data_IF_970110547633
#
_entry.id   IF_970110547633
#
_cell.length_a   1.000
_cell.length_b   1.000
_cell.length_c   1.000
_cell.angle_alpha   90.00
_cell.angle_beta   90.00
_cell.angle_gamma   90.00
#
_symmetry.space_group_name_H-M   'P 1'
#
loop_
_entity.id
_entity.type
_entity.pdbx_description
1 polymer ?
#
# COMPACT_ATOMS: atom_id res chain seq x y z
N UNK A 1 -20.07 5.18 0.59
CA UNK A 1 -19.40 4.01 0.82
C UNK A 1 -20.26 2.51 0.55
N UNK A 2 -21.12 1.72 1.38
CA UNK A 2 -21.81 0.80 1.27
C UNK A 2 -23.04 0.66 0.66
N UNK A 3 -23.74 1.95 0.18
CA UNK A 3 -24.54 2.10 -1.10
C UNK A 3 -24.02 1.82 -2.64
N UNK A 4 -22.57 1.90 -2.63
CA UNK A 4 -22.38 1.73 -3.85
C UNK A 4 -21.98 0.59 -4.55
N UNK A 5 -22.15 -0.10 -6.01
CA UNK A 5 -21.50 -1.04 -6.03
C UNK A 5 -20.02 -1.67 -5.51
N UNK A 6 -19.92 -2.49 -5.18
CA UNK A 6 -18.82 -2.88 -4.29
C UNK A 6 -18.20 -2.34 -3.22
N UNK A 7 -19.60 -1.91 -2.93
CA UNK A 7 -19.94 -1.48 -1.29
C UNK A 7 -18.36 -1.68 -0.23
N UNK A 8 -18.86 -3.40 0.15
CA UNK A 8 -17.97 -3.47 1.47
C UNK A 8 -16.37 -3.57 0.50
N UNK A 9 -16.06 -3.96 -0.44
CA UNK A 9 -14.93 -3.52 -0.58
C UNK A 9 -13.95 -2.52 -0.73
N UNK A 10 -14.98 -1.98 -1.29
CA UNK A 10 -14.61 -0.42 -1.22
C UNK A 10 -13.82 0.09 0.21
N UNK A 11 -15.05 0.13 1.80
CA UNK A 11 -15.28 0.15 2.57
C UNK A 11 -13.87 -0.88 3.62
N UNK A 12 -13.36 -2.32 2.89
CA UNK A 12 -12.57 -2.91 3.31
C UNK A 12 -11.30 -2.31 2.99
N UNK A 13 -10.99 -1.91 1.65
CA UNK A 13 -9.63 -0.95 1.21
C UNK A 13 -9.48 0.68 2.34
N UNK A 14 -10.27 1.41 2.68
CA UNK A 14 -10.53 2.66 3.09
C UNK A 14 -10.18 1.71 4.83
N UNK A 15 -10.54 0.89 5.19
CA UNK A 15 -10.49 0.36 6.80
C UNK A 15 -9.39 -0.22 7.00
N UNK A 16 -8.98 -0.90 6.28
CA UNK A 16 -7.67 -1.65 6.15
C UNK A 16 -6.56 -0.66 5.76
N UNK A 17 -7.05 0.28 4.92
CA UNK A 17 -5.84 1.75 4.96
C UNK A 17 -5.75 2.35 5.81
N UNK A 18 -6.66 2.50 7.06
CA UNK A 18 -6.61 3.67 8.03
C UNK A 18 -6.15 2.31 9.44
N UNK A 19 -6.36 1.21 9.24
CA UNK A 19 -5.85 0.53 10.53
C UNK A 19 -4.29 0.12 9.83
N UNK A 20 -4.00 -0.19 8.53
CA UNK A 20 -3.05 -0.64 8.01
C UNK A 20 -1.78 0.63 8.40
N UNK A 21 -2.25 1.90 7.87
CA UNK A 21 -1.37 3.01 8.57
C UNK A 21 -0.99 3.40 10.02
N UNK A 22 -1.68 2.87 10.55
CA UNK A 22 -1.47 2.58 12.39
C UNK A 22 -0.57 1.38 12.98
N UNK A 23 -0.88 0.20 12.08
CA UNK A 23 -0.19 -0.82 12.72
C UNK A 23 1.24 -1.45 11.97
N UNK A 24 1.00 -0.85 10.31
CA UNK A 24 2.02 -0.70 9.69
C UNK A 24 2.45 -2.10 9.14
N UNK A 25 1.83 -3.10 9.76
CA UNK A 25 2.13 -4.48 9.09
C UNK A 25 0.72 -5.20 8.32
N UNK A 26 0.90 -5.26 6.73
CA UNK A 26 0.32 -6.14 6.05
C UNK A 26 -0.36 -7.25 6.35
N UNK A 27 0.52 -8.31 7.36
CA UNK A 27 0.13 -9.54 7.72
C UNK A 27 -0.99 -9.23 8.98
N UNK A 28 -0.42 -8.52 9.31
CA UNK A 28 -1.17 -8.19 11.02
C UNK A 28 -2.49 -6.95 10.87
N UNK A 29 -2.68 -6.21 9.77
CA UNK A 29 -4.11 -6.01 9.29
C UNK A 29 -4.58 -6.86 8.37
N UNK A 30 -4.51 -7.60 7.74
CA UNK A 30 -5.37 -9.21 6.87
C UNK A 30 -5.87 -9.94 8.23
N UNK A 31 -4.93 -10.41 8.98
CA UNK A 31 -5.26 -10.77 10.20
C UNK A 31 -6.30 -10.46 10.82
N UNK A 32 -6.33 -9.33 11.34
CA UNK A 32 -7.67 -7.71 11.86
C UNK A 32 -8.65 -7.64 11.54
N UNK A 33 -8.19 -6.98 10.33
CA UNK A 33 -9.39 -6.68 9.81
C UNK A 33 -9.97 -7.38 8.29
N UNK A 34 -9.17 -8.14 7.75
CA UNK A 34 -9.36 -9.47 7.04
C UNK A 34 -10.35 -10.54 7.15
N UNK A 35 -10.51 -10.69 8.56
CA UNK A 35 -11.09 -11.35 9.57
C UNK A 35 -12.22 -11.28 9.46
N UNK A 36 -12.96 -10.05 9.02
CA UNK A 36 -14.42 -9.10 8.91
C UNK A 36 -14.82 -8.73 7.29
N UNK A 37 -13.21 -8.46 6.88
CA UNK A 37 -14.09 -7.44 5.41
C UNK A 37 -13.74 -8.63 4.56
N UNK A 38 -12.60 -10.00 4.96
CA UNK A 38 -13.35 -11.12 3.48
C UNK A 38 -14.06 -11.63 3.46
N UNK A 39 -15.11 -12.02 4.88
CA UNK A 39 -15.87 -12.86 4.81
C UNK A 39 -17.65 -12.17 4.01
N UNK A 40 -17.08 -10.70 4.32
CA UNK A 40 -18.39 -9.98 4.09
C UNK A 40 -18.37 -10.04 2.52
N UNK A 41 -16.88 -9.41 1.81
CA UNK A 41 -16.89 -9.40 0.14
C UNK A 41 -17.19 -10.99 0.04
N UNK A 42 -16.87 -12.17 0.54
CA UNK A 42 -17.43 -13.11 -0.12
C UNK A 42 -18.86 -13.22 -0.33
N UNK A 43 -19.56 -13.15 1.13
CA UNK A 43 -21.40 -13.07 1.47
C UNK A 43 -21.85 -12.05 0.21
N UNK A 44 -20.99 -11.12 0.01
CA UNK A 44 -21.67 -9.85 -1.42
C UNK A 44 -20.99 -10.65 -2.77
N UNK A 45 -20.55 -11.47 -3.08
CA UNK A 45 -20.48 -12.09 -4.59
C UNK A 45 -18.97 -11.66 -5.11
N UNK A 46 -17.83 -11.65 -4.03
CA UNK A 46 -17.10 -11.66 -4.76
C UNK A 46 -16.04 -13.31 -4.46
N UNK A 47 -15.19 -13.51 -5.81
CA UNK A 47 -14.98 -14.67 -4.95
C UNK A 47 -13.89 -14.68 -4.20
N UNK A 48 -14.19 -15.97 -3.77
CA UNK A 48 -12.32 -16.49 -2.51
C UNK A 48 -11.37 -15.68 -2.75
N UNK A 49 -10.88 -16.08 -3.84
CA UNK A 49 -9.29 -15.65 -3.89
C UNK A 49 -9.34 -14.13 -4.47
N UNK A 50 -10.46 -13.15 -4.71
CA UNK A 50 -10.60 -12.07 -5.15
C UNK A 50 -10.22 -10.99 -3.46
N UNK A 51 -11.36 -11.85 -2.87
CA UNK A 51 -11.57 -11.29 -1.24
C UNK A 51 -10.16 -11.17 -0.90
N UNK A 52 -9.35 -12.64 -0.61
CA UNK A 52 -8.53 -12.45 -0.09
C UNK A 52 -7.55 -11.32 -0.86
N UNK A 53 -7.28 -11.20 -2.18
CA UNK A 53 -6.13 -10.73 -2.72
C UNK A 53 -6.65 -9.17 -2.54
N UNK A 54 -7.72 -8.34 -2.99
CA UNK A 54 -7.98 -7.15 -2.37
C UNK A 54 -7.61 -7.05 -0.98
N UNK A 55 -7.31 -7.83 -0.17
CA UNK A 55 -7.47 -7.59 1.27
C UNK A 55 -5.95 -7.18 1.43
N UNK A 56 -5.50 -8.24 1.21
CA UNK A 56 -4.08 -8.41 0.86
C UNK A 56 -3.25 -7.20 0.40
N UNK A 57 -3.47 -6.48 -0.88
CA UNK A 57 -3.35 -5.54 -1.66
C UNK A 57 -3.60 -4.26 -0.41
N UNK A 58 -5.14 -4.31 -0.07
CA UNK A 58 -5.11 -3.32 0.92
C UNK A 58 -4.93 -2.95 2.07
N UNK A 59 -4.40 -4.25 2.74
CA UNK A 59 -3.19 -4.02 3.90
C UNK A 59 -2.03 -3.44 3.55
N UNK A 60 -1.31 -4.06 2.36
CA UNK A 60 0.03 -3.57 2.04
C UNK A 60 0.41 -1.98 1.95
N UNK A 61 -1.15 -1.38 1.27
CA UNK A 61 -0.38 -0.13 1.58
C UNK A 61 -0.40 0.91 2.71
N UNK A 62 -0.91 0.23 3.82
CA UNK A 62 -0.45 0.32 5.28
C UNK A 62 1.16 0.93 5.84
N UNK A 63 1.68 0.67 5.53
CA UNK A 63 3.13 0.22 5.43
C UNK A 63 3.56 1.29 4.77
N UNK A 64 2.84 2.06 3.71
CA UNK A 64 3.54 3.06 2.74
C UNK A 64 2.50 4.30 3.04
N UNK A 65 1.17 4.47 3.81
CA UNK A 65 0.54 5.87 3.93
C UNK A 65 0.56 5.94 4.79
N UNK A 66 1.00 7.27 5.57
CA UNK A 66 1.15 8.10 6.78
C UNK A 66 -0.44 8.30 7.60
N UNK A 67 -0.22 8.64 8.78
CA UNK A 67 0.50 9.04 10.02
C UNK A 67 1.16 8.22 10.42
N UNK A 68 1.35 6.83 10.47
CA UNK A 68 2.45 6.08 11.04
C UNK A 68 3.73 5.30 10.00
N UNK A 69 3.00 5.03 9.14
CA UNK A 69 3.58 4.05 8.17
C UNK A 69 4.62 2.90 8.43
N UNK A 70 4.20 2.66 9.45
CA UNK A 70 5.13 1.41 10.56
C UNK A 70 6.48 1.64 10.79
N UNK A 71 6.52 0.91 11.80
CA UNK A 71 8.02 1.12 11.91
C UNK A 71 9.01 1.23 11.03
N UNK A 72 9.36 0.78 9.79
CA UNK A 72 10.20 0.68 8.57
C UNK A 72 10.27 2.43 8.55
N UNK A 73 9.40 3.44 8.77
CA UNK A 73 9.31 4.62 8.62
C UNK A 73 10.55 5.23 9.54
N UNK A 74 10.20 4.94 10.65
CA UNK A 74 10.83 5.30 12.31
C UNK A 74 11.96 4.66 11.65
N UNK A 75 12.63 3.31 11.58
CA UNK A 75 13.90 2.89 11.06
C UNK A 75 14.54 4.02 10.21
N UNK A 76 13.02 4.40 8.91
CA UNK A 76 14.13 5.31 8.03
C UNK A 76 14.41 5.93 8.73
N UNK A 77 13.69 7.04 9.68
CA UNK A 77 13.99 8.75 10.12
C UNK A 77 15.59 8.16 11.14
N UNK A 78 15.66 7.19 11.88
CA UNK A 78 17.37 6.83 12.62
C UNK A 78 17.72 6.74 11.87
N UNK A 79 18.07 5.47 10.92
CA UNK A 79 18.90 5.55 9.27
C UNK A 79 19.61 6.31 8.61
N UNK A 80 18.80 7.47 8.44
CA UNK A 80 18.88 8.19 7.43
C UNK A 80 19.11 9.82 8.29
N UNK A 81 18.51 9.85 9.42
CA UNK A 81 18.58 11.05 10.32
C UNK A 81 17.39 12.27 9.61
N UNK A 82 16.88 12.09 8.42
CA UNK A 82 15.49 12.57 8.08
C UNK A 82 14.76 12.75 8.67
N UNK A 83 13.73 13.99 9.48
CA UNK A 83 13.08 14.07 10.57
C UNK A 83 12.23 13.27 10.13
N UNK A 84 11.23 12.30 10.72
CA UNK A 84 10.12 11.81 10.28
C UNK A 84 8.96 12.42 9.58
N UNK A 85 9.01 13.32 9.93
CA UNK A 85 7.37 14.41 9.90
C UNK A 85 7.90 14.83 7.76
N UNK A 86 8.87 15.29 7.43
CA UNK A 86 9.57 15.36 6.20
C UNK A 86 9.15 13.88 4.99
N UNK A 87 10.01 12.61 5.60
CA UNK A 87 9.13 11.17 5.31
C UNK A 87 7.95 11.17 4.98
N UNK A 88 7.18 11.41 6.04
CA UNK A 88 5.83 11.23 5.97
C UNK A 88 5.22 12.09 4.76
N UNK A 89 5.58 13.55 5.25
CA UNK A 89 4.79 15.07 4.49
C UNK A 89 5.25 14.11 2.59
N UNK A 90 6.57 13.86 2.14
CA UNK A 90 6.73 13.27 1.01
C UNK A 90 6.31 11.55 0.57
N UNK A 91 5.83 10.91 1.84
CA UNK A 91 5.02 9.99 1.70
C UNK A 91 3.33 10.04 0.94
N UNK A 92 2.90 11.01 1.37
CA UNK A 92 1.63 11.40 1.22
C UNK A 92 0.84 10.97 -0.38
N UNK A 93 1.40 11.68 -0.44
CA UNK A 93 1.23 11.99 -2.84
C UNK A 93 1.04 10.09 -2.93
N UNK A 94 2.84 9.64 -3.01
CA UNK A 94 2.61 8.57 -3.33
C UNK A 94 1.42 7.64 -2.63
N UNK A 95 1.13 7.54 -1.60
CA UNK A 95 0.31 6.51 -0.48
C UNK A 95 -0.90 6.90 -0.89
N UNK A 96 -1.81 7.97 -1.03
CA UNK A 96 -2.43 8.17 -1.35
C UNK A 96 -2.75 7.82 -3.02
N UNK A 97 -2.16 8.13 -3.91
CA UNK A 97 -2.49 7.22 -5.69
C UNK A 97 -2.29 5.92 -4.92
N UNK A 98 -1.62 5.33 -4.29
CA UNK A 98 -1.78 3.59 -4.16
C UNK A 98 -3.45 3.21 -3.75
N UNK A 99 -3.79 4.26 -2.79
CA UNK A 99 -4.99 3.79 -2.44
C UNK A 99 -6.17 4.12 -3.10
N UNK A 100 -5.68 5.52 -4.12
CA UNK A 100 -6.86 5.40 -5.39
C UNK A 100 -7.20 4.37 -6.29
N UNK A 101 -5.46 3.99 -6.56
CA UNK A 101 -5.60 3.00 -7.78
C UNK A 101 -6.46 1.54 -6.92
N UNK A 102 -6.05 1.11 -5.39
CA UNK A 102 -6.90 -0.16 -5.04
C UNK A 102 -8.18 0.23 -5.02
N UNK A 103 -8.56 1.23 -4.68
CA UNK A 103 -10.17 1.56 -4.74
C UNK A 103 -10.84 1.73 -6.22
N UNK A 104 -10.12 2.21 -7.31
CA UNK A 104 -11.01 1.89 -8.92
C UNK A 104 -10.47 0.67 -9.04
N UNK A 105 -9.76 -0.26 -8.79
CA UNK A 105 -9.48 -1.48 -9.08
C UNK A 105 -10.51 -2.02 -8.62
N UNK A 106 -10.81 -2.17 -7.13
CA UNK A 106 -12.03 -2.74 -6.48
C UNK A 106 -13.26 -2.21 -6.95
N UNK A 107 -13.59 -0.60 -7.50
CA UNK A 107 -14.35 -0.27 -8.25
C UNK A 107 -14.91 -1.26 -9.79
N UNK A 108 -14.11 -0.75 -10.33
CA UNK A 108 -14.33 -1.73 -11.87
C UNK A 108 -13.86 -3.18 -11.88
N UNK A 109 -13.59 -3.82 -10.88
CA UNK A 109 -14.21 -4.92 -10.38
C UNK A 109 -15.36 -5.48 -10.20
N UNK A 110 -15.86 -4.68 -9.23
CA UNK A 110 -17.02 -5.22 -8.77
C UNK A 110 -18.21 -4.76 -10.00
N UNK A 111 -18.08 -3.94 -10.32
CA UNK A 111 -18.73 -3.40 -12.12
C UNK A 111 -18.75 -4.53 -12.96
N UNK A 112 -17.32 -4.74 -13.35
CA UNK A 112 -17.21 -5.96 -14.03
C UNK A 112 -17.72 -7.38 -13.68
N UNK A 113 -17.53 -8.00 -12.46
CA UNK A 113 -18.85 -8.93 -11.72
C UNK A 113 -19.92 -8.91 -11.33
N UNK A 114 -20.44 -7.66 -12.23
CA UNK A 114 -22.26 -7.66 -11.70
C UNK A 114 -22.72 -7.70 -10.34
N UNK A 115 -22.26 -7.05 -9.82
CA UNK A 115 -22.45 -7.10 -8.05
C UNK A 115 -23.74 -5.99 -7.71
N UNK A 116 -24.41 -6.52 -6.62
CA UNK A 116 -25.28 -5.50 -6.61
C UNK A 116 -24.77 -4.63 -5.31
N UNK A 117 -25.28 -3.45 -4.64
CA UNK A 117 -25.33 -2.28 -3.64
C UNK A 117 -25.90 -3.59 -2.79
N UNK A 118 -25.28 -3.33 -1.43
CA UNK A 118 -25.60 -3.54 -0.51
C UNK A 118 -27.47 -3.09 -0.06
N UNK A 119 -28.05 -3.68 0.81
CA UNK A 119 -29.02 -3.28 1.37
C UNK A 119 -28.90 -2.51 2.19
N UNK A 120 -29.96 -1.26 2.12
CA UNK A 120 -30.41 -0.56 3.27
C UNK A 120 -30.25 -0.38 4.37
N UNK A 121 -30.78 -1.42 5.06
CA UNK A 121 -31.15 -1.82 6.52
C UNK A 121 -29.27 -2.60 6.99
N UNK A 122 -28.45 -3.10 5.96
CA UNK A 122 -27.31 -3.90 6.34
C UNK A 122 -26.27 -2.18 7.07
N UNK A 123 -26.33 -1.01 6.28
CA UNK A 123 -25.56 -0.33 6.93
C UNK A 123 -25.75 0.47 8.04
N UNK A 124 -25.25 0.50 8.85
CA UNK A 124 -24.72 1.11 10.24
C UNK A 124 -24.75 3.10 9.56
N UNK A 125 -25.77 3.53 10.64
CA UNK A 125 -26.24 5.07 10.57
C UNK A 125 -24.38 5.56 10.75
N UNK A 126 -23.93 6.46 9.77
CA UNK A 126 -22.23 6.82 9.91
C UNK A 126 -22.60 7.79 11.67
N UNK A 127 -23.81 8.61 11.76
CA UNK A 127 -23.66 9.26 13.13
C UNK A 127 -24.13 8.84 14.39
N UNK A 128 -24.66 7.59 14.25
CA UNK A 128 -24.41 6.36 15.25
C UNK A 128 -23.38 5.95 15.60
N UNK A 129 -22.83 5.26 14.32
CA UNK A 129 -21.70 4.95 15.06
C UNK A 129 -20.33 6.10 15.02
N UNK A 130 -20.30 7.08 15.09
CA UNK A 130 -19.08 8.03 15.35
C UNK A 130 -19.60 8.55 16.64
N UNK A 131 -20.99 9.11 16.84
CA UNK A 131 -21.63 8.80 18.92
C UNK A 131 -20.78 7.95 19.75
N UNK A 132 -20.98 6.58 19.13
CA UNK A 132 -20.23 5.78 19.72
C UNK A 132 -19.33 5.09 20.13
N UNK A 133 -18.19 5.77 18.76
CA UNK A 133 -16.87 4.62 18.38
C UNK A 133 -15.85 6.14 18.47
N UNK A 134 -16.41 7.45 18.57
CA UNK A 134 -15.64 8.64 18.43
C UNK A 134 -13.82 8.27 19.06
N UNK A 135 -14.00 7.57 20.26
CA UNK A 135 -13.09 8.10 21.07
C UNK A 135 -11.81 6.92 20.71
N UNK A 136 -12.29 6.24 19.80
CA UNK A 136 -11.35 5.36 18.77
C UNK A 136 -10.08 6.00 17.97
N UNK A 137 -10.73 7.59 17.66
CA UNK A 137 -10.04 8.58 16.95
C UNK A 137 -8.83 9.09 17.49
N UNK A 138 -9.23 9.32 18.85
CA UNK A 138 -8.54 10.04 20.18
C UNK A 138 -6.95 9.05 20.01
N UNK A 139 -6.57 7.73 19.91
CA UNK A 139 -4.96 7.45 20.14
C UNK A 139 -4.28 7.88 18.66
N UNK A 140 -5.70 7.64 17.19
CA UNK A 140 -4.74 8.02 16.17
C UNK A 140 -4.82 9.25 15.88
N UNK A 141 -5.35 10.35 16.38
CA UNK A 141 -5.46 11.71 16.41
C UNK A 141 -3.84 12.44 17.17
N UNK A 142 -3.79 11.75 18.32
CA UNK A 142 -2.65 11.77 19.11
C UNK A 142 -1.29 11.06 18.57
N UNK A 143 -1.38 10.23 17.86
CA UNK A 143 -0.10 9.50 17.67
C UNK A 143 0.38 10.65 15.99
N UNK A 144 -0.83 10.90 15.10
CA UNK A 144 -0.50 11.49 13.79
C UNK A 144 -0.12 12.81 14.69
N UNK A 145 -0.57 13.47 15.64
CA UNK A 145 -0.09 15.33 15.95
C UNK A 145 0.97 15.34 16.39
N UNK A 146 1.61 13.65 17.76
CA UNK A 146 2.89 13.69 18.51
C UNK A 146 3.66 13.27 17.63
N UNK A 147 4.05 12.47 16.56
CA UNK A 147 4.81 12.27 15.35
C UNK A 147 5.36 13.58 15.20
N UNK A 148 4.04 13.96 14.40
CA UNK A 148 4.19 15.48 13.57
C UNK A 148 4.95 17.03 14.79
N UNK A 149 4.83 16.58 16.20
CA UNK A 149 5.26 18.23 16.59
C UNK A 149 6.45 17.72 17.02
N UNK A 150 6.72 16.61 17.59
CA UNK A 150 7.73 16.00 18.91
C UNK A 150 8.87 15.69 18.05
N UNK A 151 8.85 15.10 16.86
CA UNK A 151 9.43 15.00 15.74
C UNK A 151 10.55 13.95 16.86
N UNK A 152 9.89 12.86 17.49
CA UNK A 152 10.58 11.97 18.71
C UNK A 152 9.94 10.63 18.19
N UNK A 153 9.96 9.96 17.14
CA UNK A 153 8.96 8.51 16.42
C UNK A 153 8.36 8.08 17.98
N UNK A 154 9.76 7.41 18.80
CA UNK A 154 9.54 6.39 19.81
C UNK A 154 9.06 7.16 20.68
N UNK A 155 9.05 8.32 21.03
CA UNK A 155 8.20 9.20 21.99
C UNK A 155 6.88 9.09 21.62
N UNK A 156 6.36 9.82 20.65
CA UNK A 156 5.43 9.80 20.24
C UNK A 156 4.25 8.15 20.17
N UNK A 157 5.09 7.29 19.94
CA UNK A 157 4.75 6.39 20.45
C UNK A 157 4.43 5.84 21.67
N UNK A 158 4.91 5.99 22.77
CA UNK A 158 4.41 6.04 24.19
C UNK A 158 3.71 6.97 24.58
N UNK A 159 3.54 8.63 23.89
CA UNK A 159 2.72 9.28 24.00
C UNK A 159 1.61 8.33 23.54
N UNK A 160 0.96 7.92 22.67
CA UNK A 160 -0.33 7.43 22.01
C UNK A 160 -0.53 6.05 22.74
N UNK A 161 0.41 5.46 23.34
CA UNK A 161 0.07 4.23 24.03
C UNK A 161 -0.58 4.72 25.64
N UNK A 162 -0.01 6.04 26.12
CA UNK A 162 -0.42 6.32 26.89
C UNK A 162 -1.84 7.17 27.42
N UNK A 163 -2.02 7.37 26.07
CA UNK A 163 -3.36 8.33 25.71
C UNK A 163 -4.61 7.20 25.49
N UNK A 164 -4.21 5.62 25.05
CA UNK A 164 -5.50 4.80 25.09
C UNK A 164 -5.73 4.74 26.90
N UNK A 165 -4.77 4.44 27.61
CA UNK A 165 -5.50 4.48 28.89
C UNK A 165 -6.69 5.33 29.07
N UNK A 166 -6.78 6.48 29.66
CA UNK A 166 -8.76 7.31 29.13
C UNK A 166 -9.12 6.78 28.68
N UNK A 167 -9.38 6.23 27.51
CA UNK A 167 -10.18 5.52 26.41
C UNK A 167 -10.57 4.31 26.93
N UNK A 168 -9.87 3.56 27.66
CA UNK A 168 -10.02 2.12 28.03
C UNK A 168 -10.65 2.65 29.55
N UNK A 169 -10.41 3.27 29.95
CA UNK A 169 -11.10 3.45 31.25
C UNK A 169 -11.98 3.93 31.08
N UNK A 170 -12.75 4.57 30.01
CA UNK A 170 -14.34 5.39 30.03
C UNK A 170 -14.86 4.03 29.38
N UNK A 171 -14.29 3.05 29.20
CA UNK A 171 -15.02 2.30 27.71
C UNK A 171 -14.98 0.85 28.54
N UNK A 172 -14.20 0.60 30.08
CA UNK A 172 -14.17 -0.97 29.82
C UNK A 172 -15.42 -0.78 31.31
N UNK A 173 -16.21 -1.39 31.13
CA UNK A 173 -17.47 -1.74 32.45
C UNK A 173 -17.58 -3.40 32.15
N UNK A 174 -17.54 -4.11 33.35
CA UNK A 174 -16.94 -3.80 34.80
C UNK A 174 -15.27 -3.14 34.83
N UNK A 175 -14.90 -2.31 35.40
CA UNK A 175 -13.28 -2.04 35.98
C UNK A 175 -12.71 -2.66 36.34
N UNK A 176 -13.17 -3.82 37.01
CA UNK A 176 -12.34 -5.10 37.38
C UNK A 176 -11.93 -5.23 36.29
N UNK A 177 -12.13 -5.48 35.12
CA UNK A 177 -11.85 -6.21 34.01
C UNK A 177 -10.48 -5.54 33.57
N UNK A 178 -10.36 -4.12 33.71
CA UNK A 178 -8.89 -3.05 33.45
C UNK A 178 -7.72 -4.04 33.64
N UNK A 179 -6.92 -4.35 34.62
CA UNK A 179 -5.83 -5.48 35.21
C UNK A 179 -5.77 -6.44 34.24
N UNK A 180 -6.68 -7.03 33.54
CA UNK A 180 -6.46 -8.58 33.02
C UNK A 180 -6.39 -7.46 31.49
N UNK A 181 -7.25 -6.76 30.92
CA UNK A 181 -7.35 -6.46 29.67
C UNK A 181 -5.59 -5.50 29.37
N UNK A 182 -5.63 -4.79 30.22
CA UNK A 182 -4.63 -4.20 30.11
C UNK A 182 -2.78 -5.17 30.09
N UNK A 183 -2.98 -6.24 31.08
CA UNK A 183 -1.95 -7.44 31.16
C UNK A 183 -2.18 -8.07 29.58
N UNK A 184 -3.19 -8.58 28.94
CA UNK A 184 -3.38 -9.17 27.62
C UNK A 184 -3.07 -8.33 26.64
N UNK A 185 -3.57 -6.94 26.54
CA UNK A 185 -3.20 -5.73 25.49
C UNK A 185 -1.31 -5.72 25.36
N UNK A 186 -0.51 -5.28 26.88
CA UNK A 186 0.79 -5.86 26.45
C UNK A 186 1.33 -6.61 26.21
N UNK A 187 0.57 -8.38 26.54
CA UNK A 187 1.04 -9.49 26.63
C UNK A 187 1.12 -9.40 24.93
N UNK A 188 0.09 -9.08 24.08
CA UNK A 188 -0.12 -9.28 23.05
C UNK A 188 0.57 -8.19 21.98
N UNK A 189 1.55 -6.69 22.34
CA UNK A 189 2.16 -6.31 22.08
C UNK A 189 3.00 -6.78 22.08
N UNK A 190 3.96 -6.88 23.08
CA UNK A 190 5.36 -7.61 23.39
C UNK A 190 5.24 -9.38 22.23
N UNK A 191 4.46 -10.23 22.33
CA UNK A 191 4.66 -11.23 21.58
C UNK A 191 5.17 -10.51 19.97
N UNK A 192 4.17 -9.23 19.34
CA UNK A 192 4.34 -8.63 17.78
C UNK A 192 5.69 -8.17 18.06
N UNK A 193 6.18 -7.29 18.96
CA UNK A 193 7.72 -6.76 19.43
C UNK A 193 8.57 -7.90 19.74
N UNK A 194 8.51 -9.24 19.86
CA UNK A 194 9.54 -10.16 20.05
C UNK A 194 9.87 -10.38 18.39
N UNK A 195 8.69 -10.69 17.60
CA UNK A 195 9.39 -10.83 15.92
C UNK A 195 10.06 -10.11 15.35
N UNK A 196 9.55 -8.55 15.75
CA UNK A 196 10.19 -7.59 14.97
C UNK A 196 11.90 -7.11 16.14
N UNK A 197 11.81 -7.67 16.90
CA UNK A 197 13.11 -7.29 18.05
C UNK A 197 14.33 -8.63 17.49
N UNK A 198 13.97 -9.62 17.52
CA UNK A 198 14.95 -10.71 17.10
C UNK A 198 14.86 -10.57 15.51
N UNK A 199 13.93 -9.99 14.73
CA UNK A 199 14.53 -9.60 12.71
C UNK A 199 15.09 -8.44 13.17
N UNK A 200 15.40 -7.90 13.77
CA UNK A 200 16.23 -6.28 13.84
C UNK A 200 17.55 -6.90 14.58
N UNK A 201 17.57 -7.82 15.80
CA UNK A 201 19.24 -8.28 16.24
C UNK A 201 20.16 -8.36 14.99
N UNK A 202 19.11 -9.66 14.51
CA UNK A 202 20.14 -10.14 13.43
C UNK A 202 20.36 -9.57 12.52
N UNK A 203 19.12 -8.93 12.02
CA UNK A 203 19.76 -7.72 11.23
C UNK A 203 20.99 -6.69 11.52
N UNK A 204 21.19 -6.61 12.54
CA UNK A 204 21.83 -5.62 12.93
C UNK A 204 23.29 -6.44 13.48
N UNK A 205 23.42 -7.70 13.70
CA UNK A 205 24.30 -8.21 13.27
C UNK A 205 25.14 -8.77 11.84
N UNK A 206 24.41 -8.92 10.95
CA UNK A 206 24.79 -8.90 9.76
C UNK A 206 25.26 -7.66 9.16
N UNK A 207 24.20 -6.64 9.70
CA UNK A 207 24.96 -5.18 9.29
C UNK A 207 26.39 -4.63 9.79
N UNK A 208 26.74 -5.33 11.33
CA UNK A 208 27.97 -4.95 12.22
C UNK A 208 28.58 -5.79 11.40
N UNK A 209 28.49 -7.20 10.93
CA UNK A 209 29.71 -7.97 9.95
C UNK A 209 30.18 -7.43 8.86
N UNK A 210 29.06 -6.93 7.87
CA UNK A 210 28.97 -6.48 6.79
C UNK A 210 29.51 -4.87 6.62
N UNK A 211 29.98 -4.29 7.49
CA UNK A 211 30.12 -2.76 8.07
C UNK A 211 31.42 -3.40 8.39
N UNK A 212 32.08 -4.12 9.37
CA UNK A 212 33.61 -4.33 9.35
C UNK A 212 34.74 -4.94 8.59
N UNK A 213 33.71 -6.39 7.49
CA UNK A 213 34.08 -6.26 6.07
C UNK A 213 34.74 -5.70 5.18
N UNK A 214 33.96 -4.50 5.07
CA UNK A 214 33.79 -3.58 4.25
C UNK A 214 33.09 -3.89 2.86
N UNK A 215 31.91 -5.03 2.82
CA UNK A 215 31.27 -5.73 2.25
C UNK A 215 30.15 -5.27 1.34
N UNK A 216 29.83 -4.05 2.33
CA UNK A 216 28.52 -3.49 1.60
C UNK A 216 29.22 -2.65 0.80
N UNK A 217 30.15 -1.45 0.85
CA UNK A 217 31.13 -1.30 -0.73
C UNK A 217 31.07 -2.02 -1.61
N UNK A 218 31.62 -2.84 -1.37
CA UNK A 218 31.97 -4.66 -1.95
C UNK A 218 30.82 -4.80 -3.52
N UNK A 219 29.66 -4.86 -2.49
CA UNK A 219 28.04 -5.86 -2.97
C UNK A 219 27.50 -4.08 -3.61
N UNK A 220 27.77 -2.96 -3.49
CA UNK A 220 27.56 -1.82 -4.13
C UNK A 220 28.34 -1.81 -5.49
N UNK A 221 29.35 -1.92 -5.72
CA UNK A 221 30.19 -1.74 -6.73
C UNK A 221 30.19 -2.98 -7.31
N UNK A 222 29.37 -4.20 -7.08
CA UNK A 222 29.44 -5.28 -7.59
C UNK A 222 28.01 -4.98 -8.96
N UNK A 223 27.11 -4.77 -8.06
CA UNK A 223 25.44 -4.23 -8.19
C UNK A 223 26.06 -3.53 -9.34
N UNK A 224 27.07 -2.24 -9.13
CA UNK A 224 27.32 -1.73 -9.94
C UNK A 224 27.67 -2.39 -11.87
N UNK A 225 28.54 -2.78 -11.03
CA UNK A 225 29.27 -3.48 -12.11
C UNK A 225 28.27 -4.77 -12.94
N UNK A 226 27.55 -5.06 -11.95
CA UNK A 226 26.59 -5.98 -12.67
C UNK A 226 25.56 -5.43 -13.72
N UNK A 227 25.52 -4.04 -12.89
CA UNK A 227 24.51 -3.92 -14.20
C UNK A 227 25.48 -2.64 -15.16
N UNK A 228 26.46 -2.78 -15.17
CA UNK A 228 27.15 -1.92 -16.25
C UNK A 228 27.38 -0.56 -16.18
N UNK A 229 27.14 0.12 -15.07
CA UNK A 229 26.85 1.41 -15.46
C UNK A 229 25.48 2.34 -15.60
N UNK A 230 24.63 1.25 -16.16
CA UNK A 230 22.85 2.02 -16.47
C UNK A 230 22.42 1.59 -14.96
N UNK A 231 21.84 3.14 -15.26
CA UNK A 231 20.68 3.35 -13.96
C UNK A 231 19.61 2.34 -14.31
N UNK A 232 18.98 2.21 -15.30
CA UNK A 232 17.62 1.21 -15.05
C UNK A 232 18.08 -0.54 -14.43
N UNK A 233 18.98 -1.27 -15.20
CA UNK A 233 19.50 -2.06 -14.62
C UNK A 233 20.05 -2.33 -13.29
N UNK A 234 20.62 -1.14 -12.31
CA UNK A 234 20.90 -1.08 -11.14
C UNK A 234 19.74 -0.94 -10.34
N UNK A 235 18.65 -0.10 -10.20
CA UNK A 235 17.55 0.01 -9.96
C UNK A 235 16.78 -1.58 -9.99
N UNK A 236 16.79 -2.05 -11.03
CA UNK A 236 15.97 -3.55 -10.98
C UNK A 236 16.41 -4.45 -10.08
N UNK A 237 17.97 -4.87 -10.33
CA UNK A 237 18.77 -5.50 -9.56
C UNK A 237 18.67 -5.42 -7.99
N UNK A 238 18.17 -4.24 -7.23
CA UNK A 238 18.26 -3.57 -6.29
C UNK A 238 17.00 -3.67 -6.01
N UNK A 239 15.88 -3.85 -6.27
CA UNK A 239 14.15 -4.31 -6.43
C UNK A 239 14.68 -5.88 -6.07
N UNK A 240 15.30 -6.67 -7.12
CA UNK A 240 14.88 -7.71 -7.25
C UNK A 240 16.17 -8.22 -5.69
N UNK A 241 16.96 -7.94 -5.28
CA UNK A 241 17.72 -7.64 -3.85
C UNK A 241 16.36 -7.31 -2.76
N UNK A 242 15.75 -5.89 -2.73
CA UNK A 242 14.92 -6.37 -1.75
C UNK A 242 13.96 -7.24 -1.35
N UNK A 243 13.19 -7.77 -2.66
CA UNK A 243 11.90 -8.07 -2.72
C UNK A 243 12.65 -9.95 -2.46
N UNK A 244 13.70 -10.58 -2.58
CA UNK A 244 14.44 -11.82 -1.91
C UNK A 244 14.15 -11.35 -0.94
N UNK A 245 14.99 -10.60 -0.47
CA UNK A 245 15.34 -10.51 1.05
C UNK A 245 13.76 -10.43 1.70
N UNK A 246 12.43 -9.94 1.18
CA UNK A 246 11.94 -9.59 2.03
C UNK A 246 10.40 -10.52 2.10
N UNK A 247 11.15 -11.85 1.32
CA UNK A 247 10.84 -13.13 1.43
C UNK A 247 10.73 -13.78 2.82
N UNK A 248 9.65 -14.02 3.92
CA UNK A 248 9.12 -14.21 5.03
C UNK A 248 9.57 -13.47 6.04
N UNK A 249 10.39 -12.36 6.15
CA UNK A 249 10.32 -11.29 6.87
C UNK A 249 9.42 -9.91 6.82
N UNK A 250 9.48 -9.67 8.34
CA UNK A 250 8.63 -8.70 8.35
C UNK A 250 8.86 -7.05 8.00
N UNK A 251 8.40 -6.07 7.22
CA UNK A 251 8.78 -4.78 6.61
C UNK A 251 9.77 -4.50 7.08
N UNK A 252 9.92 -3.99 8.53
CA UNK A 252 10.80 -3.37 9.50
C UNK A 252 12.34 -4.19 9.10
N UNK A 253 11.90 -5.20 9.34
CA UNK A 253 13.51 -6.19 9.27
C UNK A 253 14.00 -6.08 7.56
N UNK A 254 13.41 -6.30 6.61
CA UNK A 254 13.81 -6.07 5.46
C UNK A 254 13.84 -4.91 4.84
N UNK A 255 13.70 -3.54 5.40
CA UNK A 255 14.36 -2.35 5.83
C UNK A 255 15.36 -2.17 6.05
N UNK A 256 15.59 -2.64 7.20
CA UNK A 256 16.99 -2.73 8.60
C UNK A 256 18.14 -3.54 6.87
N UNK A 257 17.99 -4.44 6.23
CA UNK A 257 19.03 -5.44 5.40
C UNK A 257 19.39 -4.69 4.80
N UNK A 258 18.18 -4.62 4.04
CA UNK A 258 18.09 -3.70 2.24
C UNK A 258 18.74 -2.21 2.74
N UNK A 259 18.40 -1.34 4.05
CA UNK A 259 19.01 -0.15 3.71
C UNK A 259 20.59 -0.29 3.90
N UNK A 260 20.96 -1.41 3.95
CA UNK A 260 22.46 -1.18 4.08
C UNK A 260 23.35 -1.66 2.98
N UNK A 261 22.27 -3.12 2.40
CA UNK A 261 22.39 -3.73 1.34
C UNK A 261 22.60 -2.99 0.19
N UNK A 262 21.39 -2.00 -0.41
CA UNK A 262 21.05 -1.94 -1.25
C UNK A 262 20.72 -0.23 -1.51
N UNK A 263 20.10 0.12 -0.65
CA UNK A 263 20.22 1.58 -0.70
C UNK A 263 21.93 2.45 -1.02
N UNK A 264 22.75 2.58 -0.18
CA UNK A 264 24.37 2.49 -0.91
C UNK A 264 24.26 2.74 -2.04
N UNK A 265 24.00 1.44 -2.70
CA UNK A 265 24.43 1.34 -4.13
C UNK A 265 23.08 2.11 -5.35
N UNK A 266 21.98 2.38 -4.64
CA UNK A 266 21.12 3.49 -5.34
C UNK A 266 21.94 4.52 -5.02
N UNK A 267 22.32 5.39 -3.78
CA UNK A 267 22.84 6.42 -3.62
C UNK A 267 24.35 6.76 -4.55
N UNK A 268 24.57 6.10 -4.75
CA UNK A 268 26.36 5.67 -5.68
C UNK A 268 25.56 6.20 -7.24
N UNK A 269 24.48 5.85 -7.69
CA UNK A 269 23.94 6.02 -8.80
C UNK A 269 23.46 8.13 -8.76
N UNK A 270 23.73 8.55 -7.93
CA UNK A 270 23.21 9.94 -7.86
C UNK A 270 21.39 9.94 -7.19
N UNK A 271 21.44 9.15 -6.38
CA UNK A 271 19.45 9.19 -6.22
C UNK A 271 19.92 9.54 -4.53
N UNK A 272 19.04 10.85 -4.58
CA UNK A 272 19.07 11.18 -3.24
C UNK A 272 18.61 10.18 -1.65
N UNK A 273 18.97 10.89 -1.06
CA UNK A 273 18.82 9.49 0.03
C UNK A 273 17.43 9.07 0.83
N UNK A 274 16.77 10.35 0.54
CA UNK A 274 15.07 10.23 0.65
C UNK A 274 14.44 9.57 -0.67
N UNK A 275 14.87 9.76 -1.63
CA UNK A 275 14.14 8.34 -2.58
C UNK A 275 14.63 7.39 -2.23
N UNK A 276 16.17 6.96 -2.10
CA UNK A 276 16.86 5.48 -2.12
C UNK A 276 16.12 4.78 -1.28
N UNK A 277 16.18 5.53 -0.08
CA UNK A 277 15.47 4.78 1.14
C UNK A 277 13.54 4.40 1.42
N UNK A 278 13.42 5.68 0.54
CA UNK A 278 11.89 5.29 0.39
C UNK A 278 11.46 4.22 -0.46
N UNK A 279 12.00 3.81 -1.44
CA UNK A 279 12.05 3.16 -2.56
C UNK A 279 12.48 1.91 -1.70
N UNK A 280 13.45 1.93 -0.83
CA UNK A 280 13.42 0.16 -0.09
C UNK A 280 12.59 0.24 0.90
N UNK A 281 11.74 1.29 1.44
CA UNK A 281 10.58 0.84 2.03
C UNK A 281 9.15 0.21 1.55
N UNK A 282 9.17 0.98 0.14
CA UNK A 282 8.38 0.49 -0.58
C UNK A 282 8.18 -1.10 -1.27
N UNK A 283 9.55 -1.28 -1.67
CA UNK A 283 9.73 -2.81 -2.06
C UNK A 283 9.53 -3.85 -1.26
N UNK A 284 10.12 -2.86 0.09
CA UNK A 284 9.99 -4.11 1.94
C UNK A 284 8.57 -4.22 2.00
N UNK A 285 7.34 -3.38 1.84
CA UNK A 285 5.93 -3.35 1.80
C UNK A 285 5.58 -4.74 1.14
N UNK A 286 5.47 -4.11 -0.22
CA UNK A 286 5.13 -4.71 -1.65
C UNK A 286 5.89 -6.71 -1.62
N UNK A 287 6.56 -6.67 -1.25
CA UNK A 287 7.13 -8.24 -0.83
C UNK A 287 5.85 -8.55 -0.28
N UNK A 288 5.29 -8.45 0.68
CA UNK A 288 4.38 -9.12 1.75
C UNK A 288 3.28 -9.71 0.49
N UNK A 289 3.06 -8.98 -0.34
CA UNK A 289 2.19 -10.30 -0.78
C UNK A 289 3.20 -10.72 -2.62
N UNK A 290 4.11 -10.25 -2.67
CA UNK A 290 4.60 -11.04 -3.94
C UNK A 290 5.39 -12.32 -3.84
N UNK A 291 4.82 -13.35 -4.79
CA UNK A 291 5.11 -14.54 -4.72
C UNK A 291 6.52 -14.71 -4.84
N UNK A 292 6.92 -16.16 -4.40
CA UNK A 292 6.38 -16.80 -3.65
C UNK A 292 5.70 -17.17 -2.31
N UNK A 293 6.30 -16.20 -1.38
CA UNK A 293 6.28 -16.54 -0.17
C UNK A 293 4.46 -15.01 0.46
N UNK A 294 4.72 -14.35 -0.06
CA UNK A 294 3.56 -13.22 -0.24
C UNK A 294 2.36 -13.39 1.53
N UNK A 295 3.34 -13.04 2.45
CA UNK A 295 3.33 -13.76 4.00
C UNK A 295 1.85 -12.97 3.72
N UNK A 296 1.20 -11.89 3.39
CA UNK A 296 0.08 -11.55 3.89
C UNK A 296 -1.27 -11.93 2.88
N UNK A 297 -0.32 -12.53 1.70
CA UNK A 297 -1.41 -13.26 1.21
C UNK A 297 -1.97 -15.06 1.76
N UNK A 298 -0.50 -15.20 2.15
CA UNK A 298 -0.90 -16.87 3.21
C UNK A 298 -1.57 -16.31 4.39
N UNK A 299 -1.51 -15.29 4.85
CA UNK A 299 -2.95 -15.01 5.90
C UNK A 299 -3.95 -14.74 5.32
N UNK A 300 -4.39 -14.25 4.69
CA UNK A 300 -5.77 -13.65 3.86
C UNK A 300 -6.48 -14.95 3.46
N UNK A 301 -5.35 -16.54 2.60
CA UNK A 301 -6.03 -17.70 2.20
C UNK A 301 -6.42 -18.12 3.67
N UNK A 302 -5.63 -18.26 4.45
CA UNK A 302 -6.26 -19.03 5.83
C UNK A 302 -7.79 -18.70 5.96
N UNK A 303 -8.02 -17.46 5.83
CA UNK A 303 -9.56 -16.66 6.17
C UNK A 303 -10.51 -16.61 5.07
N UNK A 304 -10.06 -16.54 4.21
CA UNK A 304 -10.84 -16.84 2.29
C UNK A 304 -10.79 -18.71 2.02
N UNK A 305 -9.99 -19.27 2.40
CA UNK A 305 -10.25 -21.31 2.27
C UNK A 305 -10.02 -20.98 0.96
N UNK A 306 -9.30 -20.17 0.17
CA UNK A 306 -8.46 -20.45 -1.02
C UNK A 306 -7.26 -20.39 -1.28
N UNK A 307 -6.35 -21.07 -2.30
CA UNK A 307 -5.29 -21.22 -2.30
C UNK A 307 -4.27 -20.04 -2.28
N UNK A 308 -2.90 -20.23 -1.16
CA UNK A 308 -2.73 -18.40 -1.35
C UNK A 308 -2.04 -18.18 -2.74
N UNK A 309 -1.27 -19.03 -3.76
CA UNK A 309 -0.49 -18.27 -4.89
C UNK A 309 -1.76 -17.66 -5.84
N UNK A 310 -2.64 -18.19 -6.03
CA UNK A 310 -3.82 -16.72 -7.00
C UNK A 310 -3.99 -15.81 -6.24
N UNK A 311 -4.13 -16.05 -5.15
CA UNK A 311 -4.53 -14.63 -4.29
C UNK A 311 -3.11 -13.71 -4.32
N UNK A 312 -2.16 -14.38 -4.36
CA UNK A 312 -0.47 -13.15 -3.93
C UNK A 312 -0.47 -12.34 -5.79
N UNK A 313 -0.73 -13.50 -6.27
CA UNK A 313 -0.73 -13.61 -8.22
C UNK A 313 -1.70 -11.97 -8.30
N UNK A 314 -2.95 -12.23 -7.82
CA UNK A 314 -4.26 -11.07 -7.87
C UNK A 314 -3.70 -9.87 -6.87
N UNK A 315 -3.24 -10.35 -5.58
CA UNK A 315 -2.73 -9.06 -4.92
C UNK A 315 -1.53 -8.49 -5.69
N UNK A 316 -0.93 -8.67 -6.43
CA UNK A 316 0.25 -7.89 -7.17
C UNK A 316 -0.06 -7.18 -8.00
N UNK A 317 -1.59 -7.99 -8.92
CA UNK A 317 -1.95 -6.93 -10.03
C UNK A 317 -2.87 -6.53 -9.44
N UNK A 318 -3.88 -6.11 -8.57
CA UNK A 318 -4.42 -4.88 -7.81
C UNK A 318 -3.15 -3.74 -7.15
N UNK A 319 -2.07 -4.50 -6.64
CA UNK A 319 -1.33 -3.48 -6.37
C UNK A 319 -0.24 -2.75 -6.91
N UNK A 320 -0.23 -3.43 -8.06
CA UNK A 320 0.67 -2.69 -9.60
C UNK A 320 1.22 -1.67 -8.95
N UNK A 321 0.52 -0.80 -9.43
CA UNK A 321 0.91 0.92 -8.88
C UNK A 321 2.12 1.09 -7.98
N UNK A 322 1.80 0.27 -6.86
CA UNK A 322 2.72 0.04 -5.44
C UNK A 322 4.13 -0.46 -6.49
N UNK A 323 4.43 -1.16 -7.11
CA UNK A 323 5.80 -1.48 -8.25
C UNK A 323 6.13 -0.05 -8.75
N UNK A 324 4.97 0.53 -9.43
CA UNK A 324 5.62 1.71 -10.82
C UNK A 324 6.33 2.92 -9.74
N UNK A 325 5.31 2.99 -8.95
CA UNK A 325 5.17 4.58 -8.26
C UNK A 325 7.05 4.70 -8.01
N UNK A 326 7.48 3.66 -7.24
CA UNK A 326 8.80 4.06 -6.90
C UNK A 326 9.79 4.05 -7.85
N UNK A 327 9.44 3.72 -8.78
CA UNK A 327 10.52 4.02 -9.88
C UNK A 327 10.41 5.33 -10.38
N UNK A 328 9.11 5.80 -10.89
CA UNK A 328 8.46 7.08 -10.94
C UNK A 328 9.68 8.23 -10.01
N UNK A 329 9.21 8.41 -8.88
CA UNK A 329 9.59 9.12 -7.99
C UNK A 329 11.28 9.11 -8.33
N UNK A 330 11.80 8.02 -8.45
CA UNK A 330 13.37 7.45 -8.64
C UNK A 330 13.65 8.32 -9.71
N UNK A 331 12.86 8.29 -10.89
CA UNK A 331 13.33 8.69 -12.50
C UNK A 331 12.77 10.51 -11.93
N UNK A 332 11.86 10.82 -11.30
CA UNK A 332 10.95 12.14 -10.98
C UNK A 332 11.06 12.48 -9.37
N UNK A 333 11.98 13.11 -9.21
CA UNK A 333 11.74 13.80 -7.44
C UNK A 333 11.06 14.37 -7.72
N UNK A 334 10.13 15.30 -8.47
CA UNK A 334 9.41 15.60 -8.23
C UNK A 334 8.32 15.57 -7.67
N UNK A 335 7.89 14.06 -7.40
CA UNK A 335 6.54 13.39 -7.34
C UNK A 335 6.98 13.15 -5.63
N UNK A 336 8.72 13.39 -5.30
CA UNK A 336 8.94 13.58 -3.40
C UNK A 336 8.55 15.22 -3.02
N UNK A 337 7.72 15.72 -4.05
CA UNK A 337 7.94 17.29 -3.67
C UNK A 337 9.18 18.11 -3.52
N UNK A 338 10.20 17.45 -4.67
CA UNK A 338 12.06 18.25 -4.49
C UNK A 338 11.53 19.24 -5.99
N UNK A 339 10.99 20.18 -6.06
CA UNK A 339 11.23 21.09 -7.16
C UNK A 339 10.41 22.59 -7.41
N UNK A 340 9.99 23.09 -8.50
CA UNK A 340 9.42 24.11 -8.85
C UNK A 340 7.54 23.25 -8.60
N UNK A 341 7.24 24.36 -7.74
CA UNK A 341 5.64 24.09 -7.62
C UNK A 341 4.62 23.38 -8.99
N UNK A 342 4.75 24.27 -10.10
CA UNK A 342 4.01 23.25 -11.27
C UNK A 342 4.61 22.48 -11.48
N UNK A 343 6.08 22.53 -11.34
CA UNK A 343 6.58 21.06 -11.94
C UNK A 343 6.03 19.63 -11.14
N UNK A 344 5.89 19.64 -10.10
CA UNK A 344 5.25 19.55 -9.00
C UNK A 344 3.72 18.53 -9.14
N UNK A 345 3.00 19.87 -9.54
CA UNK A 345 1.61 19.61 -9.76
C UNK A 345 1.59 18.92 -10.80
N UNK A 346 2.11 19.42 -12.08
CA UNK A 346 1.86 18.77 -13.39
C UNK A 346 3.22 17.30 -13.39
N UNK A 347 3.66 16.65 -12.76
CA UNK A 347 4.34 15.17 -12.68
C UNK A 347 3.08 14.33 -11.30
N UNK A 348 2.59 15.03 -10.29
CA UNK A 348 1.88 14.66 -9.80
C UNK A 348 0.56 13.81 -10.59
N UNK A 349 -0.01 15.52 -11.34
CA UNK A 349 -1.48 14.82 -12.00
C UNK A 349 -1.59 13.50 -13.28
N UNK A 350 -0.36 13.96 -13.91
CA UNK A 350 0.58 13.16 -15.13
C UNK A 350 0.63 11.87 -14.35
N UNK A 351 1.36 11.58 -13.09
CA UNK A 351 0.92 10.00 -12.51
C UNK A 351 0.08 9.75 -11.81
N UNK A 352 -0.78 10.37 -11.63
CA UNK A 352 -2.19 9.89 -10.73
C UNK A 352 -2.88 9.53 -12.11
N UNK A 353 -2.98 10.01 -13.18
CA UNK A 353 -3.75 10.06 -14.10
C UNK A 353 -3.03 8.59 -15.03
N UNK A 354 -1.86 8.18 -15.01
CA UNK A 354 -0.60 7.24 -15.70
C UNK A 354 -1.50 6.23 -14.59
N UNK A 355 -1.38 5.90 -13.65
CA UNK A 355 -1.52 5.28 -12.29
C UNK A 355 -3.54 4.48 -12.50
N UNK A 356 -4.34 5.61 -12.91
CA UNK A 356 -5.56 5.26 -13.07
C UNK A 356 -5.73 4.29 -14.49
N UNK A 357 -5.04 4.58 -15.14
CA UNK A 357 -4.59 4.03 -16.35
C UNK A 357 -4.61 3.06 -16.86
N UNK A 358 -3.11 2.66 -16.15
CA UNK A 358 -2.52 1.32 -15.38
C UNK A 358 -3.33 0.31 -15.01
N UNK A 359 -4.47 0.65 -13.72
CA UNK A 359 -5.02 0.30 -13.35
C UNK A 359 -6.72 -0.28 -13.86
N UNK A 360 -6.82 0.83 -14.70
CA UNK A 360 -7.72 0.55 -16.06
C UNK A 360 -6.94 -1.17 -16.57
N UNK A 361 -5.89 -0.97 -17.58
CA UNK A 361 -5.31 -2.32 -18.00
C UNK A 361 -5.24 -3.07 -17.59
N UNK A 362 -5.30 -2.96 -16.25
CA UNK A 362 -4.81 -4.80 -15.66
C UNK A 362 -6.25 -5.05 -15.12
N UNK A 363 -6.78 -4.57 -14.94
CA UNK A 363 -8.27 -5.08 -14.37
C UNK A 363 -9.19 -4.85 -15.31
N UNK A 364 -9.11 -5.16 -16.86
CA UNK A 364 -9.81 -5.54 -17.92
C UNK A 364 -11.35 -5.02 -18.42
N UNK A 365 -11.37 -3.68 -17.33
CA UNK A 365 -12.85 -3.16 -17.55
C UNK A 365 -12.85 -1.28 -17.13
N UNK A 366 -13.68 -1.06 -18.38
CA UNK A 366 -13.53 0.70 -18.31
C UNK A 366 -14.65 1.06 -18.93
N UNK A 367 -16.21 0.95 -18.28
CA UNK A 367 -17.48 1.00 -18.61
C UNK A 367 -17.97 -0.20 -20.23
N UNK A 368 -17.22 -1.31 -19.71
CA UNK A 368 -17.33 -2.55 -20.39
C UNK A 368 -16.25 -3.41 -20.54
N UNK A 369 -16.38 -4.45 -20.84
CA UNK A 369 -14.96 -4.79 -20.93
C UNK A 369 -14.03 -4.58 -22.23
N UNK A 370 -12.78 -4.56 -21.69
CA UNK A 370 -11.75 -4.25 -22.58
C UNK A 370 -11.08 -5.69 -23.27
N UNK A 371 -10.99 -5.25 -24.56
CA UNK A 371 -10.06 -6.23 -25.66
C UNK A 371 -8.63 -6.00 -25.71
N UNK A 372 -7.86 -6.60 -25.57
CA UNK A 372 -6.07 -7.29 -25.62
C UNK A 372 -5.90 -5.78 -26.14
N UNK A 373 -5.73 -5.36 -27.43
CA UNK A 373 -5.70 -4.35 -27.86
C UNK A 373 -6.06 -3.22 -27.38
N UNK A 374 -7.12 -2.63 -26.60
CA UNK A 374 -7.46 -1.47 -25.71
C UNK A 374 -6.73 -1.54 -24.65
N UNK A 375 -6.13 -3.04 -24.25
CA UNK A 375 -5.82 -3.23 -23.13
C UNK A 375 -4.19 -2.62 -22.93
N UNK A 376 -3.43 -3.24 -24.14
CA UNK A 376 -2.10 -2.80 -24.51
C UNK A 376 -2.24 -0.83 -24.46
N UNK A 377 -3.21 -0.71 -25.24
CA UNK A 377 -2.79 0.80 -25.91
C UNK A 377 -3.05 1.41 -24.57
N UNK A 378 -3.91 1.08 -23.06
CA UNK A 378 -3.69 1.88 -22.27
C UNK A 378 -2.17 1.42 -21.49
N UNK A 379 -1.98 0.38 -21.48
CA UNK A 379 -0.52 -0.07 -20.75
C UNK A 379 0.78 1.08 -21.11
N UNK A 380 0.21 1.20 -23.21
CA UNK A 380 1.38 2.00 -23.31
C UNK A 380 1.02 3.67 -22.75
N UNK A 381 -0.02 4.04 -22.79
CA UNK A 381 -0.55 5.44 -22.28
C UNK A 381 0.10 6.04 -21.25
N UNK A 382 -0.21 4.70 -19.91
CA UNK A 382 0.32 4.65 -18.56
C UNK A 382 2.03 4.71 -18.75
N UNK A 383 2.79 3.95 -19.49
CA UNK A 383 3.90 4.19 -19.65
C UNK A 383 4.70 5.80 -19.61
N UNK A 384 3.57 6.40 -21.03
CA UNK A 384 4.39 7.42 -21.87
C UNK A 384 4.16 8.43 -20.36
N UNK A 385 2.85 8.25 -19.66
CA UNK A 385 2.29 8.96 -18.76
C UNK A 385 3.51 9.72 -17.72
N UNK A 386 4.23 8.21 -17.27
CA UNK A 386 5.55 7.81 -16.39
C UNK A 386 6.70 8.83 -16.99
N UNK A 387 6.86 8.74 -18.05
CA UNK A 387 8.21 8.99 -18.66
C UNK A 387 8.67 10.82 -18.44
N UNK A 388 9.99 10.94 -18.67
CA UNK A 388 10.44 12.17 -18.10
C UNK A 388 9.85 13.21 -19.32
N UNK A 389 9.00 13.74 -19.82
CA UNK A 389 8.78 14.82 -20.60
C UNK A 389 7.29 14.94 -21.04
N UNK A 390 7.35 16.45 -20.30
CA UNK A 390 6.43 17.33 -20.38
C UNK A 390 5.43 17.19 -21.63
N UNK A 391 5.72 17.22 -22.36
CA UNK A 391 5.12 17.37 -23.97
C UNK A 391 4.44 15.80 -24.58
N UNK A 392 4.93 14.62 -23.77
CA UNK A 392 4.10 13.65 -24.08
C UNK A 392 3.58 13.39 -23.20
N UNK A 393 3.52 13.71 -21.61
CA UNK A 393 2.48 14.05 -20.64
C UNK A 393 1.00 14.42 -21.30
N UNK A 394 1.22 15.64 -21.33
CA UNK A 394 0.58 16.58 -21.73
C UNK A 394 -0.51 15.82 -22.76
N UNK A 395 -0.17 15.44 -24.04
CA UNK A 395 -0.63 14.51 -25.43
C UNK A 395 -1.03 13.03 -24.72
N UNK A 396 -0.07 12.33 -23.95
CA UNK A 396 -0.71 11.12 -23.62
C UNK A 396 -2.10 11.17 -22.75
N UNK A 397 -2.00 12.16 -22.06
CA UNK A 397 -3.32 12.78 -20.29
C UNK A 397 -4.48 12.95 -21.45
N UNK A 398 -4.55 13.72 -22.87
CA UNK A 398 -5.42 14.40 -23.59
C UNK A 398 -5.76 13.09 -24.54
N UNK A 399 -4.91 12.60 -24.84
CA UNK A 399 -5.43 10.78 -25.39
C UNK A 399 -6.20 10.06 -24.40
N UNK A 400 -5.45 9.73 -23.48
CA UNK A 400 -6.28 8.94 -21.96
C UNK A 400 -8.10 9.07 -21.89
N UNK A 401 -7.71 10.78 -21.17
CA UNK A 401 -9.01 11.65 -21.62
C UNK A 401 -10.31 11.62 -22.47
N UNK A 402 -9.72 11.79 -23.76
CA UNK A 402 -10.70 11.61 -24.55
C UNK A 402 -10.61 9.56 -24.67
N UNK A 403 -10.23 9.07 -24.78
CA UNK A 403 -10.72 7.97 -24.93
C UNK A 403 -11.46 6.97 -23.74
N UNK A 404 -11.21 7.89 -22.90
CA UNK A 404 -11.92 7.08 -21.09
C UNK A 404 -13.50 7.66 -21.48
N UNK A 405 -13.51 9.18 -21.94
CA UNK A 405 -14.57 9.85 -22.01
C UNK A 405 -15.57 9.12 -23.02
N UNK A 406 -14.99 9.11 -24.38
CA UNK A 406 -15.47 8.47 -25.43
C UNK A 406 -16.16 7.13 -25.06
N UNK A 407 -15.73 6.13 -24.12
CA UNK A 407 -16.10 4.72 -23.73
C UNK A 407 -17.25 4.81 -22.61
N UNK A 408 -17.33 6.06 -22.16
CA UNK A 408 -18.12 6.49 -21.33
C UNK A 408 -19.41 7.12 -22.13
N UNK A 409 -19.53 7.90 -22.88
CA UNK A 409 -20.22 8.32 -23.47
C UNK A 409 -21.43 6.79 -24.61
N UNK A 410 -20.54 6.11 -24.81
CA UNK A 410 -21.07 4.86 -25.84
C UNK A 410 -21.31 3.81 -24.62
N UNK A 411 -20.83 3.78 -23.60
CA UNK A 411 -21.93 3.21 -22.67
C UNK A 411 -23.10 3.55 -22.12
N UNK A 412 -23.25 4.55 -21.81
CA UNK A 412 -24.41 5.56 -21.87
C UNK A 412 -25.92 5.19 -23.13
N UNK A 413 -25.09 5.29 -24.51
CA UNK A 413 -25.71 4.99 -25.70
C UNK A 413 -26.17 3.83 -25.87
N UNK A 414 -25.17 3.02 -25.46
CA UNK A 414 -25.57 1.33 -25.38
C UNK A 414 -26.87 0.54 -24.50
N UNK A 415 -26.97 1.67 -23.42
CA UNK A 415 -27.77 1.18 -22.31
C UNK A 415 -29.51 1.35 -22.23
N UNK A 416 -29.58 2.25 -23.17
CA UNK A 416 -30.75 2.29 -23.95
C UNK A 416 -31.63 1.28 -24.88
N UNK A 417 -31.02 0.54 -25.57
CA UNK A 417 -31.28 -0.88 -25.76
C UNK A 417 -30.69 -2.34 -25.56
N UNK A 418 -31.70 -3.03 -24.74
CA UNK A 418 -31.37 -4.43 -24.29
C UNK A 418 -30.79 -4.87 -23.42
N UNK A 419 -31.22 -5.41 -22.12
CA UNK A 419 -30.94 -6.18 -21.20
C UNK A 419 -32.37 -7.00 -20.74
N UNK A 420 -33.19 -7.52 -21.68
CA UNK A 420 -33.90 -8.40 -21.12
C UNK A 420 -32.77 -10.14 -21.43
N UNK A 421 -31.92 -10.34 -21.09
CA UNK A 421 -31.33 -11.92 -21.39
C UNK A 421 -30.85 -12.37 -20.26
N UNK A 422 -31.13 -12.71 -19.37
CA UNK A 422 -30.73 -13.65 -18.27
C UNK A 422 -30.28 -15.06 -18.90
N UNK A 423 -28.83 -14.92 -18.98
CA UNK A 423 -28.38 -16.34 -19.16
C UNK A 423 -27.45 -17.12 -17.84
N UNK A 424 -27.82 -17.84 -16.98
CA UNK A 424 -27.55 -18.76 -16.14
C UNK A 424 -26.18 -19.45 -16.68
N UNK A 425 -24.78 -19.06 -15.52
CA UNK A 425 -23.50 -19.62 -15.59
C UNK A 425 -23.97 -21.01 -14.68
N UNK A 426 -23.45 -21.73 -15.69
CA UNK A 426 -23.56 -23.06 -14.84
C UNK A 426 -21.70 -23.62 -14.61
#
# INVERSE_FOLDING_TARGET
MGRQVGGPAKVAVLSSGLYGSISGSPTADVVTTGSFTIPLMIRTGFMRVRAGAIEAAASTGGAILPPVMGSAAFMMSDFTGIPYGDIALVAIIPGLLYYLCVYLAVTLQAHHAGLAPLDQAEIPKVGAVLRRDWIYLVPLVTIAWAVLALNRPAFAGAVACAALVPVILLRCRPLSDLPKRLGQALIEGMQRMITVGVACAVAGLVIGTLSMTDLSGKISSGLFLLASGNFALTVFTAIAVIVVLGMGMPVPAVYALSAVLAAPALISLGLSTMASHLLVVYYAAVSAITPPVAVAAFAAASIAKANPMPIGFLACRIAAVAFVVPVVFVARPELLLEGALLDVIGVCLATALGSIVMTIAFEDYAFGTLGTIARLAFGALAILLFMPSASLNLLAALAALAWIGWRYHRSQQGGGRGTAASRPLS
#
